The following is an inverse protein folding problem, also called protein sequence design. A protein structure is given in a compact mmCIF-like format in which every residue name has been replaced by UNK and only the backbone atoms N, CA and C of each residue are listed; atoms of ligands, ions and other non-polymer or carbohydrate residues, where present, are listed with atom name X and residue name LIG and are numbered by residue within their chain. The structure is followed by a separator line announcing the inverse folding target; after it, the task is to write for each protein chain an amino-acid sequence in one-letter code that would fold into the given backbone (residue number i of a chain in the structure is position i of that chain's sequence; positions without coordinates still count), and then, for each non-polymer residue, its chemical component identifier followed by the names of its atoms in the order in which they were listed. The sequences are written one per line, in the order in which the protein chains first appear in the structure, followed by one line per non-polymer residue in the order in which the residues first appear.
data_IF_162193189383
#
_entry.id   IF_162193189383
#
_cell.length_a   1.000
_cell.length_b   1.000
_cell.length_c   1.000
_cell.angle_alpha   90.00
_cell.angle_beta   90.00
_cell.angle_gamma   90.00
#
_symmetry.space_group_name_H-M   'P 1'
#
loop_
_entity.id
_entity.type
_entity.pdbx_description
1 polymer ?
#
# COMPACT_ATOMS: atom_id res chain seq x y z
N UNK A 1 5.90 7.13 10.51
CA UNK A 1 5.74 7.34 9.48
C UNK A 1 6.45 8.51 8.77
N UNK A 2 7.56 7.68 7.48
CA UNK A 2 8.30 7.69 7.01
C UNK A 2 8.16 8.87 5.51
N UNK A 3 9.20 8.61 4.59
CA UNK A 3 9.04 9.62 2.90
C UNK A 3 8.27 8.18 2.20
N UNK A 4 7.89 8.83 1.02
CA UNK A 4 7.03 8.12 -0.08
C UNK A 4 6.54 8.92 -1.23
N UNK A 5 5.92 7.83 -1.63
CA UNK A 5 4.46 8.93 -2.75
C UNK A 5 3.60 8.73 -2.62
N UNK A 6 2.51 8.79 -2.96
CA UNK A 6 0.93 8.83 -3.20
C UNK A 6 0.33 8.27 -4.26
N UNK A 7 -0.49 7.43 -4.27
CA UNK A 7 -1.22 7.16 -5.81
C UNK A 7 -2.36 7.36 -5.89
N UNK A 8 -3.21 8.28 -7.16
CA UNK A 8 -4.53 8.14 -7.22
C UNK A 8 -5.12 6.99 -8.06
N UNK A 9 -5.87 5.44 -7.46
CA UNK A 9 -5.69 4.85 -7.97
C UNK A 9 -7.24 4.79 -8.67
N UNK A 10 -6.83 3.92 -10.15
CA UNK A 10 -7.72 4.12 -11.14
C UNK A 10 -8.11 1.99 -10.99
N UNK A 11 -7.40 1.56 -10.02
CA UNK A 11 -7.95 0.03 -10.20
C UNK A 11 -9.38 -0.61 -8.84
N UNK A 12 -8.83 -1.70 -8.35
CA UNK A 12 -9.97 -2.10 -7.59
C UNK A 12 -9.45 -3.37 -6.47
N UNK A 13 -7.45 -2.86 -6.71
CA UNK A 13 -7.20 -3.96 -5.56
C UNK A 13 -5.66 -3.61 -4.97
N UNK A 14 -5.22 -3.83 -4.04
CA UNK A 14 -3.87 -3.33 -3.53
C UNK A 14 -3.13 -4.74 -3.31
N UNK A 15 -1.95 -4.72 -4.23
CA UNK A 15 -0.91 -6.07 -4.11
C UNK A 15 0.18 -5.21 -3.43
N UNK A 16 0.63 -6.38 -3.19
CA UNK A 16 2.20 -6.91 -2.26
C UNK A 16 3.23 -5.64 -3.44
N UNK A 17 3.93 -4.39 -3.16
CA UNK A 17 4.54 -4.06 -3.89
C UNK A 17 5.99 -4.75 -3.71
N UNK A 18 6.38 -5.42 -2.92
CA UNK A 18 7.85 -6.01 -2.84
C UNK A 18 7.24 -7.60 -2.59
N UNK A 19 8.30 -8.30 -2.69
CA UNK A 19 8.64 -9.82 -2.35
C UNK A 19 9.04 -9.86 -0.86
N UNK A 20 8.03 -9.96 0.16
CA UNK A 20 8.29 -10.18 1.57
C UNK A 20 7.25 -10.76 2.40
N UNK A 21 6.72 -10.39 4.02
CA UNK A 21 6.33 -10.57 4.60
C UNK A 21 4.84 -9.66 5.19
N UNK A 22 3.39 -9.65 4.82
CA UNK A 22 2.98 -8.94 5.56
C UNK A 22 2.68 -8.80 7.12
N UNK A 23 2.60 -7.56 7.57
CA UNK A 23 2.86 -7.34 8.67
C UNK A 23 1.60 -7.17 9.82
N UNK A 24 1.03 -5.97 9.25
CA UNK A 24 0.00 -6.02 10.06
C UNK A 24 -1.27 -5.25 9.07
N UNK A 25 -2.53 -5.61 8.83
CA UNK A 25 -3.56 -5.52 7.91
C UNK A 25 -4.92 -5.07 9.05
N UNK A 26 -4.89 -3.67 9.17
CA UNK A 26 -5.77 -2.67 10.41
C UNK A 26 -6.88 -3.47 10.21
N UNK A 27 -8.15 -3.21 10.49
CA UNK A 27 -9.43 -3.92 11.07
C UNK A 27 -9.99 -3.79 9.76
N UNK A 28 -10.20 -2.51 9.84
CA UNK A 28 -11.49 -2.05 8.90
C UNK A 28 -10.80 -2.15 7.40
N UNK A 29 -9.62 -3.04 7.48
CA UNK A 29 -9.13 -3.22 5.61
C UNK A 29 -8.72 -2.30 4.92
N UNK A 30 -8.07 -1.12 5.01
CA UNK A 30 -8.11 0.07 4.18
C UNK A 30 -6.62 -0.15 4.33
N UNK A 31 -5.77 -0.31 4.93
CA UNK A 31 -4.38 -0.53 4.83
C UNK A 31 -3.46 -1.93 5.70
N UNK A 32 -2.20 -1.75 5.07
CA UNK A 32 -1.40 -3.07 5.34
C UNK A 32 0.22 -2.26 5.86
N UNK A 33 0.80 -3.01 6.59
CA UNK A 33 2.21 -3.10 6.38
C UNK A 33 2.87 -4.27 5.84
N UNK A 34 4.17 -4.04 5.11
CA UNK A 34 4.58 -5.30 4.48
C UNK A 34 6.43 -4.90 4.82
N UNK A 35 6.94 -5.86 5.24
CA UNK A 35 8.95 -6.25 5.66
C UNK A 35 9.13 -6.61 4.50
N UNK A 36 10.25 -5.98 3.35
CA UNK A 36 10.42 -7.22 2.34
C UNK A 36 11.63 -8.11 3.02
N UNK A 37 11.92 -8.65 1.79
CA UNK A 37 12.94 -9.92 2.02
C UNK A 37 14.52 -8.99 2.24
N UNK A 38 14.70 -7.88 2.06
CA UNK A 38 15.57 -6.57 2.50
C UNK A 38 15.43 -5.72 3.31
N UNK A 39 15.05 -5.98 3.93
CA UNK A 39 14.47 -5.12 5.39
C UNK A 39 14.01 -3.95 5.17
N UNK A 40 13.71 -3.37 4.23
CA UNK A 40 12.62 -2.39 3.72
C UNK A 40 11.00 -2.57 4.32
N UNK A 41 10.45 -1.76 5.36
CA UNK A 41 9.18 -1.98 5.68
C UNK A 41 8.41 -0.50 5.23
N UNK A 42 7.56 -1.17 4.29
CA UNK A 42 6.48 -0.27 3.74
C UNK A 42 5.33 -0.23 4.19
N UNK A 43 4.33 1.08 4.15
CA UNK A 43 3.04 0.87 4.62
C UNK A 43 2.38 1.38 3.37
N UNK A 44 1.54 0.42 3.04
CA UNK A 44 0.17 1.37 2.42
C UNK A 44 -1.14 1.42 2.91
N UNK A 45 -1.53 2.83 2.63
CA UNK A 45 -2.54 2.85 3.48
C UNK A 45 -3.42 3.95 2.12
N UNK A 46 -5.00 3.19 2.65
CA UNK A 46 -6.43 3.67 1.18
C UNK A 46 -6.78 4.93 1.63
N UNK A 47 -6.82 5.68 0.92
CA UNK A 47 -7.26 7.33 1.82
C UNK A 47 -7.16 8.21 2.17
N UNK A 48 -7.60 8.93 2.69
CA UNK A 48 -7.35 9.81 3.98
C UNK A 48 -9.06 9.44 4.64
N UNK A 49 -8.93 9.13 6.09
CA UNK A 49 -9.78 9.16 7.40
C UNK A 49 -11.17 7.85 6.89
N UNK A 50 -10.51 6.95 5.82
CA UNK A 50 -11.09 5.83 5.95
C UNK A 50 -10.88 4.72 6.66
N UNK A 51 -10.97 4.74 7.77
CA UNK A 51 -10.78 4.10 8.92
C UNK A 51 -12.79 4.47 9.14
N UNK A 52 -13.10 5.69 9.02
CA UNK A 52 -14.34 5.83 9.31
C UNK A 52 -15.63 5.00 8.34
N UNK A 53 -15.03 4.77 7.51
CA UNK A 53 -15.76 3.80 6.49
C UNK A 53 -16.20 2.22 6.94
N UNK A 54 -15.20 2.13 8.55
CA UNK A 54 -15.30 0.97 9.14
C UNK A 54 -15.11 -0.63 8.31
N UNK A 55 -14.71 -0.37 7.05
CA UNK A 55 -14.29 -1.19 6.16
C UNK A 55 -15.18 -1.74 5.05
N UNK A 56 -16.48 -0.60 5.24
CA UNK A 56 -17.22 -0.29 4.09
C UNK A 56 -16.73 -0.15 2.65
N UNK A 57 -16.64 -1.14 1.71
CA UNK A 57 -15.70 -1.05 0.73
C UNK A 57 -14.22 -1.39 0.51
N UNK A 58 -14.08 -2.50 1.61
CA UNK A 58 -12.88 -2.97 1.54
C UNK A 58 -12.76 -4.58 1.83
N UNK A 59 -11.84 -5.60 1.10
CA UNK A 59 -12.18 -6.89 1.55
C UNK A 59 -10.97 -7.30 1.13
N UNK A 60 -10.20 -8.16 2.85
CA UNK A 60 -9.00 -8.59 2.80
C UNK A 60 -8.82 -9.60 2.16
N UNK A 61 -7.60 -10.11 1.50
CA UNK A 61 -7.30 -11.23 0.85
C UNK A 61 -5.98 -12.03 1.71
N UNK A 62 -5.34 -11.21 1.90
CA UNK A 62 -4.19 -11.78 2.83
C UNK A 62 -3.98 -11.97 4.14
N UNK A 63 -3.21 -12.54 5.26
CA UNK A 63 -3.37 -12.35 6.28
C UNK A 63 -2.11 -11.89 7.05
N UNK A 64 -2.37 -11.77 8.06
CA UNK A 64 -0.51 -11.18 8.76
C UNK A 64 -0.11 -12.42 9.10
N UNK A 65 1.13 -11.77 9.12
CA UNK A 65 2.40 -12.84 8.62
C UNK A 65 2.53 -13.65 7.79
N UNK A 66 1.45 -13.40 6.32
CA UNK A 66 1.69 -14.15 5.24
C UNK A 66 2.76 -13.82 3.94
N UNK A 67 3.61 -14.68 3.95
CA UNK A 67 4.92 -14.84 2.84
C UNK A 67 3.98 -14.15 1.58
N UNK A 68 4.49 -13.63 0.85
CA UNK A 68 3.85 -13.00 -0.41
C UNK A 68 5.21 -12.66 -1.40
N UNK A 69 5.03 -12.44 -2.68
CA UNK A 69 5.43 -11.98 -3.63
C UNK A 69 4.74 -10.86 -4.54
N UNK A 70 5.45 -9.89 -5.32
CA UNK A 70 5.02 -8.76 -5.82
C UNK A 70 4.24 -9.19 -7.01
N UNK A 71 2.86 -8.14 -6.22
CA UNK A 71 1.98 -8.40 -7.53
C UNK A 71 0.83 -9.56 -6.21
N UNK A 72 1.29 -10.11 -5.55
CA UNK A 72 0.01 -10.62 -4.39
C UNK A 72 -0.96 -10.11 -4.09
N UNK A 73 -2.28 -10.38 -4.14
CA UNK A 73 -3.78 -9.56 -3.87
C UNK A 73 -3.32 -9.51 -2.00
N UNK A 74 -3.73 -8.37 -1.57
CA UNK A 74 -3.48 -8.24 0.08
C UNK A 74 -5.15 -7.25 0.44
N UNK A 75 -5.23 -6.72 -0.90
CA UNK A 75 -6.95 -5.96 -0.03
C UNK A 75 -7.89 -5.65 -1.88
N UNK A 76 -9.11 -5.85 -2.04
CA UNK A 76 -9.66 -5.80 -2.85
C UNK A 76 -10.42 -4.85 -2.39
N UNK A 77 -11.14 -3.92 -3.27
CA UNK A 77 -11.64 -2.43 -2.72
C UNK A 77 -12.33 -2.20 -4.06
N UNK A 78 -13.38 -1.56 -3.78
CA UNK A 78 -14.68 -1.25 -4.38
C UNK A 78 -14.71 0.51 -4.70
N UNK A 79 -13.66 0.72 -5.70
CA UNK A 79 -13.61 1.86 -5.80
C UNK A 79 -14.65 3.32 -6.27
N UNK A 80 -15.53 2.70 -6.99
CA UNK A 80 -16.58 4.09 -7.27
C UNK A 80 -17.54 4.22 -6.11
N UNK A 81 -17.40 3.24 -4.62
CA UNK A 81 -18.06 3.31 -3.54
C UNK A 81 -17.01 4.31 -2.64
N UNK A 82 -16.16 4.08 -2.95
CA UNK A 82 -14.73 5.03 -1.93
C UNK A 82 -14.89 6.06 -2.79
N UNK A 83 -15.13 6.72 -4.38
CA UNK A 83 -14.97 7.79 -4.44
C UNK A 83 -16.01 8.61 -4.03
N UNK A 84 -17.30 8.52 -3.98
CA UNK A 84 -18.66 8.79 -3.15
C UNK A 84 -18.41 8.74 -1.73
N UNK A 85 -18.01 8.20 -0.63
CA UNK A 85 -18.05 8.06 0.67
C UNK A 85 -16.93 8.49 1.11
N UNK A 86 -15.18 8.12 0.82
CA UNK A 86 -13.65 8.61 1.16
C UNK A 86 -13.81 9.90 1.19
N UNK A 87 -13.25 10.66 1.93
CA UNK A 87 -12.50 11.87 2.08
C UNK A 87 -11.48 12.64 1.03
N UNK A 88 -11.07 11.07 0.65
CA UNK A 88 -10.07 11.26 -0.39
C UNK A 88 -9.31 9.87 -0.85
N UNK A 89 -9.30 9.22 -2.09
CA UNK A 89 -8.82 8.21 -2.35
C UNK A 89 -7.20 7.91 -2.57
N UNK A 90 -6.43 9.26 -2.29
CA UNK A 90 -5.36 9.29 -2.72
C UNK A 90 -4.91 8.49 -1.73
N UNK A 91 -3.58 7.39 -2.23
CA UNK A 91 -3.27 6.58 -1.04
C UNK A 91 -1.71 6.11 -1.20
N UNK A 92 -1.67 7.16 -0.02
CA UNK A 92 0.21 6.67 0.39
C UNK A 92 0.82 5.65 0.10
N UNK A 93 1.93 5.10 -0.23
CA UNK A 93 2.99 4.40 -0.16
C UNK A 93 4.14 5.04 0.33
N UNK A 94 4.62 4.59 2.22
CA UNK A 94 5.80 5.28 2.38
C UNK A 94 6.57 4.18 2.60
N UNK A 95 7.64 4.60 2.72
CA UNK A 95 8.68 3.50 3.59
C UNK A 95 8.87 3.98 5.20
N UNK A 96 8.53 2.96 5.97
CA UNK A 96 8.55 3.57 7.81
C UNK A 96 10.13 3.62 8.42
N UNK A 97 10.69 2.73 8.03
CA UNK A 97 12.56 2.56 8.64
C UNK A 97 13.55 3.56 7.57
N UNK A 98 13.09 5.23 7.47
CA UNK A 98 13.72 5.42 6.87
C UNK A 98 15.07 6.01 7.29
N UNK A 99 15.36 5.87 8.73
CA UNK A 99 16.92 5.50 9.22
C UNK A 99 18.04 4.82 8.20
N UNK A 100 17.14 3.44 7.50
CA UNK A 100 18.40 2.75 7.31
C UNK A 100 18.47 2.84 5.43
N UNK A 101 17.37 3.81 4.95
CA UNK A 101 17.56 4.33 3.78
C UNK A 101 18.79 5.67 3.31
N UNK A 102 19.65 5.10 2.33
CA UNK A 102 20.60 6.38 2.25
C UNK A 102 20.20 7.24 1.05
N UNK A 103 19.58 6.59 0.00
CA UNK A 103 18.74 7.15 -0.99
C UNK A 103 17.49 6.77 -1.42
N UNK A 104 16.29 7.39 -1.51
CA UNK A 104 14.74 7.42 -1.93
C UNK A 104 15.00 8.20 -3.41
N UNK A 105 14.58 7.51 -4.21
CA UNK A 105 14.11 7.95 -5.73
C UNK A 105 12.59 8.09 -5.95
N UNK A 106 11.73 8.71 -6.06
CA UNK A 106 11.02 8.85 -6.09
C UNK A 106 10.68 9.03 -8.03
N UNK A 107 9.78 7.71 -8.28
CA UNK A 107 9.20 7.79 -9.70
C UNK A 107 7.70 9.09 -9.88
N UNK A 108 7.45 8.95 -11.23
CA UNK A 108 6.57 9.63 -11.60
C UNK A 108 6.06 9.47 -12.88
N UNK A 109 4.34 9.80 -12.77
CA UNK A 109 3.82 9.35 -13.87
C UNK A 109 2.56 8.15 -13.42
N UNK A 110 2.15 7.70 -15.09
CA UNK A 110 1.11 6.35 -14.38
C UNK A 110 1.75 5.18 -14.22
N UNK A 111 0.86 3.77 -13.64
CA UNK A 111 1.81 2.99 -12.97
C UNK A 111 0.71 2.01 -13.25
N UNK A 112 1.07 0.63 -13.40
CA UNK A 112 0.22 -0.23 -13.77
C UNK A 112 0.39 -1.38 -12.34
N UNK A 113 -0.44 -1.89 -11.86
CA UNK A 113 -0.25 -2.79 -10.38
C UNK A 113 0.88 -3.93 -10.78
N UNK A 114 1.56 -3.74 -9.57
CA UNK A 114 2.29 -5.39 -9.41
C UNK A 114 3.04 -4.84 -10.85
N UNK A 115 3.51 -3.74 -11.61
CA UNK A 115 4.39 -4.06 -13.11
C UNK A 115 5.28 -2.55 -12.94
N UNK A 116 4.66 -1.63 -12.57
CA UNK A 116 5.38 -0.18 -12.89
C UNK A 116 6.35 -0.28 -11.40
N UNK A 117 7.19 0.49 -11.62
CA UNK A 117 8.46 0.36 -10.46
C UNK A 117 7.93 2.27 -10.06
N UNK A 118 7.61 2.62 -8.39
CA UNK A 118 7.16 3.65 -8.10
C UNK A 118 8.41 4.53 -7.17
N UNK A 119 9.31 3.59 -6.56
CA UNK A 119 10.46 4.23 -5.52
C UNK A 119 11.38 3.10 -5.83
N UNK A 120 12.67 3.92 -6.41
CA UNK A 120 14.14 3.19 -5.98
C UNK A 120 14.70 3.67 -4.75
N UNK A 121 15.35 2.80 -4.02
CA UNK A 121 15.93 2.60 -2.52
C UNK A 121 17.21 2.16 -2.91
N UNK A 122 18.41 2.83 -2.03
CA UNK A 122 19.76 2.62 -2.00
C UNK A 122 19.75 2.26 -0.49
N UNK A 123 19.87 1.45 0.12
CA UNK A 123 20.41 1.17 1.45
C UNK A 123 22.00 1.57 1.69
#
# INVERSE_FOLDING_TARGET
MGDGIAIKPTGNKMVAPVDGTIGKIFETNHAFSIESDSGIELFVHFGIDTVELKGEGFKRIAEEGQRVKVGDPVIEFDLPLLEEKAKSTLTPVVISNMDEIKELIKLSGSVTVGETPVIRIKK
#
